data_IF_897836237775
#
_entry.id   IF_897836237775
#
_cell.length_a   1.000
_cell.length_b   1.000
_cell.length_c   1.000
_cell.angle_alpha   90.00
_cell.angle_beta   90.00
_cell.angle_gamma   90.00
#
_symmetry.space_group_name_H-M   'P 1'
#
loop_
_entity.id
_entity.type
_entity.pdbx_description
1 polymer ?
#
# COMPACT_ATOMS: atom_id res chain seq x y z
N UNK A 1 10.32 -70.64 -2.51
CA UNK A 1 9.31 -69.89 -1.48
C UNK A 1 9.36 -67.96 -1.40
N UNK A 2 9.15 -67.67 -2.25
CA UNK A 2 9.63 -66.06 -1.94
C UNK A 2 8.43 -65.15 -1.43
N UNK A 3 8.73 -64.53 -0.02
CA UNK A 3 7.76 -63.70 -0.04
C UNK A 3 7.88 -62.14 -0.24
N UNK A 4 7.30 -62.18 -1.31
CA UNK A 4 7.34 -60.52 -1.96
C UNK A 4 6.39 -59.61 -0.81
N UNK A 5 7.70 -59.07 -0.03
CA UNK A 5 7.22 -57.56 0.65
C UNK A 5 6.48 -56.29 -0.13
N UNK A 6 5.52 -56.52 0.21
CA UNK A 6 5.70 -54.88 -0.64
C UNK A 6 5.07 -53.90 0.36
N UNK A 7 6.04 -53.12 -0.03
CA UNK A 7 6.50 -51.45 0.66
C UNK A 7 5.50 -50.34 -0.17
N UNK A 8 4.10 -50.57 0.33
CA UNK A 8 3.47 -49.26 0.37
C UNK A 8 4.23 -48.01 0.47
N UNK A 9 4.31 -47.43 -0.07
CA UNK A 9 5.10 -45.87 -0.35
C UNK A 9 3.54 -45.11 -0.55
N UNK A 10 3.45 -44.76 1.31
CA UNK A 10 1.93 -43.73 1.68
C UNK A 10 3.39 -42.37 1.62
N UNK A 11 2.52 -42.13 0.03
CA UNK A 11 2.79 -40.57 -0.22
C UNK A 11 1.85 -39.61 0.00
N UNK A 12 2.52 -38.47 1.42
CA UNK A 12 1.89 -38.11 2.48
C UNK A 12 1.92 -36.50 1.56
N UNK A 13 0.94 -35.87 1.06
CA UNK A 13 1.01 -35.07 -0.17
C UNK A 13 0.37 -33.45 1.25
N UNK A 14 1.49 -33.29 1.53
CA UNK A 14 1.57 -31.84 2.42
C UNK A 14 0.70 -30.90 1.62
N UNK A 15 -0.87 -30.92 1.72
CA UNK A 15 -0.96 -29.38 1.55
C UNK A 15 -1.23 -28.58 2.01
N UNK A 16 0.23 -27.37 1.80
CA UNK A 16 0.18 -26.64 1.96
C UNK A 16 -1.24 -25.38 2.25
N UNK A 17 -1.63 -25.30 3.45
CA UNK A 17 -3.13 -24.25 3.61
C UNK A 17 -2.78 -23.38 3.52
N UNK A 18 -2.66 -22.75 1.96
CA UNK A 18 -2.79 -20.54 1.93
C UNK A 18 -3.03 -20.20 2.90
N UNK A 19 -2.61 -19.85 4.25
CA UNK A 19 -3.00 -19.20 5.29
C UNK A 19 -3.60 -17.31 4.31
N UNK A 20 -5.14 -17.57 4.42
CA UNK A 20 -5.94 -16.34 3.34
C UNK A 20 -5.54 -14.75 4.12
N UNK A 21 -4.50 -14.80 3.39
CA UNK A 21 -3.81 -13.22 3.09
C UNK A 21 -4.62 -12.41 1.77
N UNK A 22 -5.22 -11.70 1.90
CA UNK A 22 -6.06 -11.05 0.80
C UNK A 22 -5.01 -10.87 -0.18
N UNK A 23 -5.00 -11.57 -1.40
CA UNK A 23 -4.30 -11.31 -2.32
C UNK A 23 -4.36 -9.59 -2.57
N UNK A 24 -3.48 -8.67 -2.75
CA UNK A 24 -3.00 -7.50 -3.01
C UNK A 24 -3.73 -7.28 -4.33
N UNK A 25 -4.08 -6.83 -4.81
CA UNK A 25 -4.27 -6.76 -6.50
C UNK A 25 -3.84 -5.30 -6.98
N UNK A 26 -2.65 -4.96 -7.52
CA UNK A 26 -2.60 -3.36 -8.20
C UNK A 26 -3.28 -2.91 -9.30
N UNK A 27 -3.82 -3.98 -10.07
CA UNK A 27 -4.70 -3.45 -10.86
C UNK A 27 -6.10 -2.67 -10.12
N UNK A 28 -6.71 -3.34 -9.09
CA UNK A 28 -7.47 -2.98 -8.91
C UNK A 28 -7.50 -2.08 -7.87
N UNK A 29 -6.12 -1.87 -7.21
CA UNK A 29 -5.63 -0.45 -6.38
C UNK A 29 -5.69 0.62 -7.63
N UNK A 30 -5.16 0.36 -9.12
CA UNK A 30 -4.85 1.62 -10.03
C UNK A 30 -6.45 2.20 -10.08
N UNK A 31 -7.58 1.16 -10.19
CA UNK A 31 -9.00 1.71 -10.52
C UNK A 31 -9.51 2.29 -8.88
N UNK A 32 -9.05 2.18 -8.04
CA UNK A 32 -9.22 2.95 -6.57
C UNK A 32 -8.66 4.04 -6.49
N UNK A 33 -6.94 3.89 -7.15
CA UNK A 33 -6.49 5.52 -7.17
C UNK A 33 -7.62 6.62 -7.84
N UNK A 34 -8.31 6.46 -8.95
CA UNK A 34 -9.26 7.39 -9.34
C UNK A 34 -9.78 8.55 -8.18
N UNK A 35 -10.04 7.47 -7.28
CA UNK A 35 -10.35 8.44 -5.95
C UNK A 35 -9.17 9.68 -5.68
N UNK A 36 -8.19 9.44 -5.68
CA UNK A 36 -7.10 10.14 -5.61
C UNK A 36 -6.55 11.29 -6.16
N UNK A 37 -6.98 11.13 -7.38
CA UNK A 37 -6.80 11.74 -8.53
C UNK A 37 -6.63 13.43 -8.78
N UNK A 38 -7.69 14.04 -8.12
CA UNK A 38 -8.21 15.06 -8.02
C UNK A 38 -7.51 15.61 -7.11
N UNK A 39 -6.52 15.45 -6.39
CA UNK A 39 -5.43 15.48 -5.49
C UNK A 39 -3.94 15.19 -5.58
N UNK A 40 -3.50 13.78 -6.22
CA UNK A 40 -2.41 13.37 -6.09
C UNK A 40 -1.82 13.08 -7.06
N UNK A 41 -0.60 13.19 -8.03
CA UNK A 41 -0.37 11.94 -9.28
C UNK A 41 0.69 10.89 -8.62
N UNK A 42 1.10 10.04 -9.76
CA UNK A 42 2.49 8.91 -9.37
C UNK A 42 2.35 8.65 -10.99
N UNK A 43 3.55 8.52 -10.90
CA UNK A 43 4.32 8.27 -12.23
C UNK A 43 5.24 8.81 -12.19
N UNK A 44 6.29 8.65 -13.54
CA UNK A 44 7.72 9.27 -14.42
C UNK A 44 6.43 10.67 -14.59
N UNK A 45 7.17 11.69 -14.25
CA UNK A 45 6.83 13.33 -14.38
C UNK A 45 5.82 13.66 -13.73
N UNK A 46 5.18 12.69 -12.66
CA UNK A 46 4.33 13.12 -11.62
C UNK A 46 4.79 14.16 -11.23
N UNK A 47 4.05 15.07 -10.96
CA UNK A 47 4.11 16.53 -9.55
C UNK A 47 3.37 16.64 -8.37
N UNK A 48 3.80 17.29 -8.10
CA UNK A 48 2.73 18.25 -6.44
C UNK A 48 1.58 18.55 -7.25
N UNK A 49 0.40 18.77 -6.66
CA UNK A 49 -1.11 19.15 -6.86
C UNK A 49 -1.26 19.41 -5.97
N UNK A 50 -2.88 19.52 -5.60
CA UNK A 50 -3.38 19.74 -4.26
C UNK A 50 -2.64 18.79 -2.58
N UNK A 51 -2.39 17.39 -3.01
CA UNK A 51 -1.58 16.93 -2.70
C UNK A 51 -0.21 17.02 -2.88
N UNK A 52 0.96 16.24 -2.34
CA UNK A 52 2.47 15.84 -2.76
C UNK A 52 1.98 14.71 -3.75
N UNK A 53 2.93 14.80 -4.52
CA UNK A 53 3.37 13.42 -5.53
C UNK A 53 3.78 11.97 -4.50
N UNK A 54 3.06 11.23 -5.02
CA UNK A 54 2.90 9.83 -4.75
C UNK A 54 3.92 9.04 -4.86
N UNK A 55 5.12 9.32 -5.72
CA UNK A 55 6.15 8.33 -5.79
C UNK A 55 7.36 8.09 -4.66
N UNK A 56 7.52 6.62 -4.67
CA UNK A 56 8.30 6.39 -3.17
C UNK A 56 7.70 6.68 -1.99
N UNK A 57 6.23 6.13 -2.10
CA UNK A 57 5.84 6.50 -0.70
C UNK A 57 6.57 5.33 0.25
N UNK A 58 6.23 4.29 -0.58
CA UNK A 58 7.13 3.05 0.77
C UNK A 58 8.61 3.78 1.29
N UNK A 59 8.97 3.46 2.33
CA UNK A 59 10.11 4.17 3.20
C UNK A 59 10.04 5.67 3.04
N UNK A 60 9.02 6.43 2.53
CA UNK A 60 9.26 7.65 2.46
C UNK A 60 8.53 8.54 4.07
N UNK A 61 9.96 9.67 4.60
CA UNK A 61 9.02 9.99 5.41
C UNK A 61 8.04 10.90 5.22
N UNK A 62 7.01 11.00 6.25
CA UNK A 62 5.71 11.94 5.98
C UNK A 62 6.37 13.30 6.32
N UNK A 63 5.58 14.01 5.44
CA UNK A 63 5.83 15.66 5.38
C UNK A 63 7.57 16.32 4.39
N UNK A 64 8.24 15.07 3.90
CA UNK A 64 9.18 15.28 2.94
C UNK A 64 9.53 15.46 1.79
N UNK A 65 8.36 15.43 0.70
CA UNK A 65 8.21 15.65 -0.56
C UNK A 65 8.33 17.18 -0.90
N UNK A 66 9.87 17.34 -1.34
CA UNK A 66 10.42 18.96 -1.71
C UNK A 66 9.24 19.78 -3.04
N UNK A 67 9.33 21.02 -2.18
CA UNK A 67 8.65 21.92 -2.72
C UNK A 67 6.94 22.02 -2.31
N UNK A 68 6.53 20.48 -1.72
CA UNK A 68 5.37 20.76 -0.79
C UNK A 68 4.66 21.32 0.20
N UNK A 69 3.84 21.68 0.41
CA UNK A 69 3.44 22.96 1.81
C UNK A 69 2.95 22.04 2.79
N UNK A 70 2.97 21.10 3.49
CA UNK A 70 2.34 20.16 4.45
C UNK A 70 1.60 20.80 5.44
N UNK A 71 1.28 20.17 6.07
CA UNK A 71 0.68 20.91 7.62
C UNK A 71 2.05 20.89 7.82
N UNK A 72 1.89 21.15 9.56
CA UNK A 72 2.12 20.83 10.37
C UNK A 72 2.00 20.01 11.09
N UNK A 73 0.94 19.11 11.35
CA UNK A 73 0.61 17.94 11.58
C UNK A 73 1.23 16.71 10.98
N UNK A 74 1.72 16.87 9.71
CA UNK A 74 2.01 15.93 8.29
C UNK A 74 3.73 15.74 8.50
N UNK A 75 4.37 17.27 8.95
CA UNK A 75 5.53 17.59 9.22
C UNK A 75 6.08 16.64 10.34
N UNK A 76 5.21 17.36 11.27
CA UNK A 76 5.74 16.27 12.94
C UNK A 76 5.44 14.85 13.61
N UNK A 77 4.52 14.13 12.18
CA UNK A 77 4.04 13.22 12.76
C UNK A 77 5.14 12.02 13.28
N UNK A 78 6.53 12.46 12.12
CA UNK A 78 7.34 11.37 12.50
C UNK A 78 6.84 9.97 11.82
N UNK A 79 5.92 10.24 10.62
CA UNK A 79 5.86 8.70 10.18
C UNK A 79 6.71 8.54 9.17
N UNK A 80 7.26 7.09 9.09
CA UNK A 80 7.51 6.62 8.22
C UNK A 80 6.77 6.02 7.17
N UNK A 81 6.33 6.15 6.21
CA UNK A 81 6.07 5.16 5.54
C UNK A 81 5.83 3.78 5.07
N UNK A 82 5.05 2.86 5.38
CA UNK A 82 4.39 1.51 5.03
C UNK A 82 3.25 1.07 4.90
N UNK A 83 3.21 -0.03 4.75
CA UNK A 83 2.02 -0.56 4.36
C UNK A 83 1.02 -0.28 5.45
N UNK A 84 1.95 -0.78 6.84
CA UNK A 84 0.94 -0.89 8.07
C UNK A 84 0.53 1.27 8.53
N UNK A 85 0.74 1.75 8.36
CA UNK A 85 0.94 2.89 8.61
C UNK A 85 0.02 3.59 7.57
N UNK A 86 0.48 3.63 6.08
CA UNK A 86 -0.77 3.62 5.41
C UNK A 86 -2.25 3.53 5.64
N UNK A 87 -2.53 1.93 5.62
CA UNK A 87 -3.45 1.52 6.12
C UNK A 87 -4.08 2.15 7.12
N UNK A 88 -3.79 2.35 8.22
CA UNK A 88 -4.16 3.40 9.13
C UNK A 88 -4.52 4.63 8.87
N UNK A 89 -3.54 5.58 8.08
CA UNK A 89 -4.01 6.48 7.40
C UNK A 89 -5.29 6.80 6.57
N UNK A 90 -4.49 5.79 5.87
CA UNK A 90 -6.50 5.80 4.54
C UNK A 90 -7.69 5.26 4.80
N UNK A 91 -7.63 4.93 5.76
CA UNK A 91 -8.78 4.55 6.42
C UNK A 91 -9.35 5.99 7.21
N UNK A 92 -8.93 6.80 7.98
CA UNK A 92 -9.32 7.90 8.70
C UNK A 92 -7.85 8.37 9.00
N UNK A 93 -7.66 9.78 7.55
CA UNK A 93 -6.66 10.78 8.01
C UNK A 93 -6.26 11.61 8.77
N UNK A 94 -7.99 12.15 9.60
CA UNK A 94 -7.58 13.27 10.50
C UNK A 94 -7.60 12.15 11.73
N UNK A 95 -8.21 10.98 11.88
CA UNK A 95 -8.06 9.92 13.24
C UNK A 95 -6.16 9.88 12.96
N UNK A 96 -5.68 9.63 12.01
CA UNK A 96 -4.41 9.22 12.18
C UNK A 96 -3.31 10.25 12.20
N UNK A 97 -3.60 11.39 11.63
CA UNK A 97 -3.13 12.84 11.99
C UNK A 97 -3.97 13.99 11.73
N UNK A 98 -4.45 13.87 13.31
CA UNK A 98 -5.12 15.01 13.19
C UNK A 98 -4.48 16.79 13.17
N UNK A 99 -5.11 17.51 12.19
CA UNK A 99 -4.38 18.58 11.82
C UNK A 99 -4.09 18.54 10.54
N UNK A 100 -4.18 17.53 10.13
CA UNK A 100 -3.80 17.19 8.28
C UNK A 100 -4.69 17.75 7.67
N UNK A 101 -4.39 18.49 6.52
CA UNK A 101 -4.71 19.29 5.25
C UNK A 101 -5.02 18.34 4.07
N UNK A 102 -5.44 16.86 4.02
CA UNK A 102 -5.76 16.03 3.41
C UNK A 102 -7.15 16.15 3.58
N UNK A 103 -7.87 16.31 2.90
CA UNK A 103 -9.48 16.49 2.87
C UNK A 103 -9.69 15.25 2.54
N UNK A 104 -10.15 13.66 3.31
CA UNK A 104 -10.56 12.90 2.63
C UNK A 104 -11.09 12.06 3.12
N UNK A 105 -12.29 11.29 3.20
CA UNK A 105 -13.22 10.78 4.23
C UNK A 105 -12.84 9.50 4.84
N UNK A 106 -11.84 8.54 3.88
CA UNK A 106 -11.25 7.43 4.00
C UNK A 106 -11.70 6.50 3.64
N UNK A 107 -10.90 5.35 3.29
CA UNK A 107 -11.30 4.31 2.42
C UNK A 107 -11.37 3.00 3.65
N UNK A 108 -12.77 2.59 4.38
CA UNK A 108 -13.04 1.47 5.48
C UNK A 108 -13.60 0.21 4.70
N UNK A 109 -13.24 0.07 3.62
CA UNK A 109 -13.10 -1.59 3.02
C UNK A 109 -11.52 -1.70 3.38
N UNK A 110 -11.01 -2.83 3.77
CA UNK A 110 -9.64 -3.21 3.85
C UNK A 110 -8.85 -4.28 3.12
N UNK A 111 -9.83 -4.47 1.83
CA UNK A 111 -9.20 -4.90 0.83
C UNK A 111 -9.22 -4.33 -0.19
N UNK A 112 -9.86 -2.82 -0.32
CA UNK A 112 -9.70 -1.62 -1.42
C UNK A 112 -8.36 -1.38 -1.01
N UNK A 113 -8.04 -0.62 0.65
CA UNK A 113 -6.95 0.27 0.79
C UNK A 113 -5.75 -0.85 1.08
N UNK A 114 -5.73 -2.36 0.73
CA UNK A 114 -4.94 -3.40 0.45
C UNK A 114 -4.19 -3.08 -0.55
N UNK A 115 -5.42 -3.27 -1.55
CA UNK A 115 -5.08 -3.13 -3.20
C UNK A 115 -4.52 -1.63 -3.77
N UNK A 116 -4.78 -0.56 -3.49
CA UNK A 116 -4.32 0.35 -3.21
C UNK A 116 -2.99 0.67 -3.17
N UNK A 117 -2.61 0.37 -1.83
CA UNK A 117 -1.20 0.07 -1.50
C UNK A 117 -0.14 -0.85 -2.14
N UNK A 118 -0.79 -1.85 -2.88
CA UNK A 118 -0.37 -2.92 -3.73
C UNK A 118 0.04 -1.92 -4.89
N UNK A 119 -0.65 -0.94 -5.61
CA UNK A 119 -0.56 0.33 -6.79
C UNK A 119 0.30 0.86 -6.06
N UNK A 120 0.02 1.96 -5.04
CA UNK A 120 1.19 2.44 -4.68
C UNK A 120 2.61 2.78 -4.89
N UNK A 121 2.82 1.23 -3.93
CA UNK A 121 3.90 0.83 -3.51
C UNK A 121 5.19 -0.07 -4.54
N UNK A 122 4.12 0.45 -5.83
CA UNK A 122 5.28 -0.25 -7.01
C UNK A 122 6.39 0.81 -7.80
N UNK A 123 5.80 1.79 -7.08
CA UNK A 123 6.64 2.92 -7.77
C UNK A 123 7.82 3.42 -6.74
N UNK A 124 8.75 3.72 -7.55
CA UNK A 124 10.18 4.36 -6.97
C UNK A 124 10.09 6.05 -6.90
N UNK A 125 11.20 6.34 -5.86
CA UNK A 125 10.63 8.03 -6.25
C UNK A 125 10.46 8.90 -7.28
N UNK A 126 11.65 8.21 -8.56
CA UNK A 126 11.68 8.65 -9.92
C UNK A 126 10.23 8.48 -10.61
N UNK A 127 9.14 7.44 -9.90
CA UNK A 127 8.08 7.47 -10.36
C UNK A 127 8.26 6.18 -11.56
N UNK A 128 9.20 5.44 -11.64
CA UNK A 128 9.34 4.49 -12.31
C UNK A 128 9.34 2.56 -11.27
N UNK A 129 8.24 1.88 -12.13
CA UNK A 129 8.02 0.52 -11.53
C UNK A 129 8.90 -0.49 -10.90
N UNK A 130 8.98 -0.47 -10.08
CA UNK A 130 9.90 -1.86 -9.45
C UNK A 130 10.10 -2.86 -9.99
#
# INVERSE_FOLDING_TARGET
MNKLTSSALIVLAAMAAASGALAQDATAGKASFNKCLACHAIGEGAKNKVGPVLNGLDGRKSGSVEGFNYSDANKGSGITWNKDQFLEYITDPKAKIPGTKMVFAGIKNEKEANDLWAYLSQYDKDGKTK
#
